data_IF_666548959938
#
_entry.id   IF_666548959938
#
_cell.length_a   1.000
_cell.length_b   1.000
_cell.length_c   1.000
_cell.angle_alpha   90.00
_cell.angle_beta   90.00
_cell.angle_gamma   90.00
#
_symmetry.space_group_name_H-M   'P 1'
#
loop_
_entity.id
_entity.type
_entity.pdbx_description
1 polymer ?
#
# COMPACT_ATOMS: atom_id res chain seq x y z
N UNK A 1 1.48 -36.21 -6.45
CA UNK A 1 2.06 -34.43 -6.19
C UNK A 1 3.36 -34.03 -6.67
N UNK A 2 3.67 -33.10 -6.93
CA UNK A 2 4.95 -32.54 -7.14
C UNK A 2 5.85 -31.58 -5.65
N UNK A 3 6.14 -31.93 -4.83
CA UNK A 3 6.53 -31.73 -4.16
C UNK A 3 7.77 -30.64 -4.00
N UNK A 4 8.28 -30.13 -3.34
CA UNK A 4 9.20 -28.58 -3.57
C UNK A 4 9.92 -27.94 -4.96
N UNK A 5 8.34 -27.78 -6.00
CA UNK A 5 8.67 -27.31 -7.23
C UNK A 5 8.10 -25.89 -7.27
N UNK A 6 9.09 -25.11 -6.49
CA UNK A 6 9.10 -23.69 -7.00
C UNK A 6 9.45 -22.78 -8.12
N UNK A 7 8.63 -21.73 -8.17
CA UNK A 7 8.81 -21.24 -9.48
C UNK A 7 8.80 -21.62 -10.65
N UNK A 8 8.34 -20.53 -11.52
CA UNK A 8 8.63 -20.52 -12.95
C UNK A 8 9.57 -21.22 -13.83
N UNK A 9 9.61 -22.12 -14.83
CA UNK A 9 10.38 -22.36 -15.84
C UNK A 9 11.04 -21.31 -16.46
N UNK A 10 10.16 -20.38 -17.26
CA UNK A 10 10.17 -19.93 -18.39
C UNK A 10 10.74 -19.79 -19.87
N UNK A 11 10.66 -21.25 -19.92
CA UNK A 11 11.30 -22.10 -21.07
C UNK A 11 12.34 -21.81 -21.15
N UNK A 12 13.33 -22.09 -20.07
CA UNK A 12 14.96 -21.99 -19.95
C UNK A 12 14.94 -22.97 -18.85
N UNK A 13 16.52 -23.31 -19.56
CA UNK A 13 17.47 -23.91 -18.27
C UNK A 13 17.70 -23.47 -17.08
N UNK A 14 18.02 -24.09 -16.34
CA UNK A 14 17.84 -23.77 -14.58
C UNK A 14 19.29 -22.81 -14.36
N UNK A 15 20.26 -22.79 -15.38
CA UNK A 15 21.17 -22.05 -15.53
C UNK A 15 20.83 -20.62 -16.20
N UNK A 16 20.56 -20.58 -17.22
CA UNK A 16 19.76 -19.64 -18.40
C UNK A 16 18.90 -18.82 -17.21
N UNK A 17 17.64 -19.34 -16.27
CA UNK A 17 17.36 -18.99 -15.32
C UNK A 17 17.73 -17.81 -14.50
N UNK A 18 18.75 -18.29 -14.10
CA UNK A 18 19.40 -18.16 -12.65
C UNK A 18 20.01 -16.73 -13.03
N UNK A 19 20.87 -16.96 -14.57
CA UNK A 19 21.39 -15.58 -14.85
C UNK A 19 20.30 -14.79 -14.98
N UNK A 20 19.28 -14.94 -16.16
CA UNK A 20 18.00 -13.77 -15.37
C UNK A 20 17.80 -13.58 -14.89
N UNK A 21 17.37 -14.13 -13.75
CA UNK A 21 16.96 -13.61 -11.94
C UNK A 21 18.39 -12.05 -11.77
N UNK A 22 19.53 -12.52 -11.95
CA UNK A 22 20.54 -11.69 -11.81
C UNK A 22 20.24 -10.61 -12.38
N UNK A 23 20.52 -10.49 -13.62
CA UNK A 23 20.68 -9.33 -14.53
C UNK A 23 19.17 -8.83 -14.59
N UNK A 24 18.19 -9.20 -13.96
CA UNK A 24 17.04 -8.30 -14.10
C UNK A 24 16.88 -7.81 -12.13
N UNK A 25 17.44 -7.76 -11.24
CA UNK A 25 17.51 -7.89 -10.13
C UNK A 25 18.89 -6.55 -10.12
N UNK A 26 19.78 -7.27 -10.55
CA UNK A 26 20.98 -5.87 -10.76
C UNK A 26 20.37 -4.61 -11.45
N UNK A 27 19.71 -4.62 -13.23
CA UNK A 27 18.99 -3.44 -13.21
C UNK A 27 18.14 -3.34 -12.40
N UNK A 28 16.76 -3.69 -11.48
CA UNK A 28 16.37 -3.19 -10.77
C UNK A 28 16.65 -2.26 -9.22
N UNK A 29 17.77 -3.08 -9.36
CA UNK A 29 18.34 -1.99 -8.01
C UNK A 29 19.44 -0.50 -8.62
N UNK A 30 19.92 -0.47 -10.28
CA UNK A 30 20.31 0.59 -10.29
C UNK A 30 19.47 1.25 -11.08
N UNK A 31 18.01 0.79 -11.34
CA UNK A 31 17.42 1.93 -11.97
C UNK A 31 16.36 1.87 -10.94
N UNK A 32 16.21 1.58 -10.34
CA UNK A 32 15.21 1.28 -9.53
C UNK A 32 13.57 1.09 -9.62
N UNK A 33 13.70 1.16 -11.43
CA UNK A 33 12.74 0.63 -11.79
C UNK A 33 12.95 -0.14 -13.27
N UNK A 34 12.07 -1.09 -13.65
CA UNK A 34 12.39 -1.69 -14.80
C UNK A 34 11.36 -2.29 -15.62
N UNK A 35 11.08 -2.56 -17.16
CA UNK A 35 10.11 -2.87 -17.86
C UNK A 35 10.58 -4.34 -18.38
N UNK A 36 9.25 -5.03 -17.98
CA UNK A 36 9.81 -6.43 -18.05
C UNK A 36 8.16 -7.44 -18.72
N UNK A 37 8.17 -8.48 -18.84
CA UNK A 37 7.05 -9.39 -19.09
C UNK A 37 6.44 -9.48 -17.53
N UNK A 38 4.77 -9.50 -17.40
CA UNK A 38 4.48 -9.74 -16.05
C UNK A 38 4.84 -11.47 -15.52
N UNK A 39 5.62 -12.29 -15.53
CA UNK A 39 5.96 -13.77 -15.89
C UNK A 39 7.62 -13.21 -15.15
N UNK A 40 7.84 -12.58 -15.66
CA UNK A 40 9.59 -12.43 -15.11
C UNK A 40 9.57 -11.53 -14.02
N UNK A 41 8.62 -10.59 -13.94
CA UNK A 41 8.64 -9.80 -12.71
C UNK A 41 8.22 -10.52 -11.46
N UNK A 42 7.47 -11.09 -11.57
CA UNK A 42 6.88 -12.13 -10.46
C UNK A 42 7.85 -12.99 -9.86
N UNK A 43 9.00 -13.50 -11.03
CA UNK A 43 9.65 -14.25 -10.46
C UNK A 43 11.30 -13.05 -9.96
N UNK A 44 11.22 -12.20 -10.79
CA UNK A 44 12.81 -11.03 -10.06
C UNK A 44 12.33 -10.40 -8.48
N UNK A 45 11.04 -10.22 -8.66
CA UNK A 45 10.77 -9.97 -7.18
C UNK A 45 10.81 -10.21 -5.98
N UNK A 46 10.94 -11.81 -6.51
CA UNK A 46 11.03 -13.05 -5.48
C UNK A 46 12.53 -13.11 -4.42
N UNK A 47 13.50 -13.06 -5.69
CA UNK A 47 14.62 -12.59 -5.59
C UNK A 47 15.25 -11.37 -4.80
N UNK A 48 14.47 -10.03 -5.73
CA UNK A 48 14.95 -8.68 -5.10
C UNK A 48 14.30 -8.52 -3.76
N UNK A 49 13.33 -9.31 -3.43
CA UNK A 49 12.72 -9.12 -1.67
C UNK A 49 13.78 -9.54 -1.26
N UNK A 50 14.30 -10.85 -0.96
CA UNK A 50 15.49 -11.63 -0.27
C UNK A 50 16.38 -10.92 -0.29
N UNK A 51 17.10 -10.21 -1.32
CA UNK A 51 17.92 -9.53 -1.62
C UNK A 51 18.05 -8.22 -0.52
N UNK A 52 17.19 -7.22 -0.42
CA UNK A 52 16.56 -6.21 0.42
C UNK A 52 16.49 -6.67 1.90
N UNK A 53 15.72 -7.56 2.32
CA UNK A 53 15.71 -8.05 3.37
C UNK A 53 17.18 -8.80 3.97
N UNK A 54 18.33 -9.31 3.24
CA UNK A 54 19.78 -9.53 3.62
C UNK A 54 20.07 -8.09 3.64
N UNK A 55 20.05 -7.14 2.80
CA UNK A 55 20.93 -5.47 3.04
C UNK A 55 20.49 -4.60 4.42
N UNK A 56 18.76 -4.98 5.06
CA UNK A 56 18.88 -4.64 6.23
C UNK A 56 19.31 -5.35 7.16
N UNK A 57 19.94 -6.66 7.29
CA UNK A 57 20.57 -7.57 8.20
C UNK A 57 21.78 -6.40 8.33
N UNK A 58 22.22 -6.01 7.34
CA UNK A 58 23.69 -6.02 7.12
C UNK A 58 25.02 -6.29 7.49
N UNK A 59 24.70 -7.52 8.26
CA UNK A 59 25.77 -8.44 8.06
C UNK A 59 26.61 -8.84 7.28
N UNK A 60 28.39 -9.35 7.47
CA UNK A 60 29.49 -9.66 6.50
C UNK A 60 28.41 -10.88 5.84
N UNK A 61 28.09 -11.82 6.62
CA UNK A 61 27.13 -12.85 6.13
C UNK A 61 26.08 -12.43 4.73
N UNK A 62 25.07 -12.05 5.22
CA UNK A 62 24.41 -11.13 4.22
C UNK A 62 24.85 -10.59 3.21
N UNK A 63 25.67 -9.47 3.07
CA UNK A 63 26.44 -9.18 2.18
C UNK A 63 27.18 -10.03 1.04
N UNK A 64 27.81 -11.08 1.79
CA UNK A 64 28.53 -12.21 0.90
C UNK A 64 27.33 -13.03 0.01
N UNK A 65 26.41 -13.37 0.54
CA UNK A 65 24.96 -14.14 0.09
C UNK A 65 24.17 -13.26 -1.21
N UNK A 66 24.09 -11.91 -0.48
CA UNK A 66 23.87 -11.11 -1.99
C UNK A 66 24.75 -10.57 -2.53
N UNK A 67 25.97 -10.77 -3.02
CA UNK A 67 27.25 -10.69 -4.02
C UNK A 67 27.04 -12.20 -4.47
N UNK A 68 26.33 -13.21 -4.09
CA UNK A 68 26.69 -14.52 -5.12
C UNK A 68 24.96 -14.23 -5.87
N UNK A 69 24.17 -13.12 -6.13
CA UNK A 69 23.05 -12.77 -6.58
C UNK A 69 23.38 -11.79 -7.49
N UNK A 70 24.20 -10.72 -7.35
CA UNK A 70 24.20 -9.37 -8.09
C UNK A 70 25.81 -9.78 -8.99
N UNK A 71 26.04 -9.10 -10.28
CA UNK A 71 26.57 -9.10 -11.09
C UNK A 71 27.78 -8.10 -10.78
N UNK A 72 27.51 -7.03 -10.25
CA UNK A 72 27.51 -5.22 -9.97
C UNK A 72 28.10 -5.24 -8.57
N UNK A 73 29.62 -4.64 -8.60
CA UNK A 73 29.86 -4.69 -7.12
C UNK A 73 29.53 -3.37 -6.82
N UNK A 74 29.28 -2.47 -7.75
CA UNK A 74 28.83 -1.15 -7.36
C UNK A 74 27.59 -1.03 -6.76
N UNK A 75 26.21 -2.28 -7.50
CA UNK A 75 24.75 -2.13 -7.30
C UNK A 75 24.82 -2.61 -5.93
N UNK A 76 25.83 -3.93 -5.66
CA UNK A 76 26.24 -4.86 -4.35
C UNK A 76 26.58 -3.43 -3.18
N UNK A 77 26.93 -2.22 -3.74
CA UNK A 77 27.33 -1.16 -2.71
C UNK A 77 26.20 -0.44 -2.33
N UNK A 78 25.30 0.31 -3.37
CA UNK A 78 24.11 0.82 -3.47
C UNK A 78 22.93 0.16 -2.86
N UNK A 79 22.85 -1.35 -2.50
CA UNK A 79 22.10 -2.08 -2.16
C UNK A 79 22.12 -1.94 -0.37
N UNK A 80 23.31 -1.53 -0.02
CA UNK A 80 23.67 -1.70 1.39
C UNK A 80 23.53 -0.89 1.95
N UNK A 81 24.09 0.59 1.37
CA UNK A 81 24.33 1.95 1.39
C UNK A 81 23.28 2.28 1.71
N UNK A 82 21.84 2.67 0.53
CA UNK A 82 21.02 3.48 0.22
C UNK A 82 19.81 2.76 0.30
N UNK A 83 19.73 1.41 -0.13
CA UNK A 83 18.27 0.66 -0.41
C UNK A 83 18.36 -0.06 0.83
N UNK A 84 19.29 -0.32 1.75
CA UNK A 84 18.63 -1.16 2.68
C UNK A 84 18.40 -0.16 4.00
N UNK A 85 18.80 0.62 4.52
CA UNK A 85 18.20 1.77 4.87
C UNK A 85 17.43 2.08 4.85
N UNK A 86 16.58 2.82 3.23
CA UNK A 86 15.24 3.21 3.48
C UNK A 86 14.24 2.23 3.61
N UNK A 87 14.64 0.84 3.58
CA UNK A 87 13.53 0.22 4.01
C UNK A 87 14.09 -0.14 5.02
N UNK A 88 14.40 0.11 6.16
CA UNK A 88 14.75 -0.73 7.56
C UNK A 88 13.52 -0.70 8.27
N UNK A 89 12.69 0.74 8.82
CA UNK A 89 10.97 0.08 9.02
C UNK A 89 10.07 -0.25 8.67
N UNK A 90 10.73 -0.69 7.10
CA UNK A 90 9.18 -1.54 6.15
C UNK A 90 9.13 -2.95 6.29
N UNK A 91 8.48 -3.64 7.03
CA UNK A 91 8.13 -5.42 7.57
C UNK A 91 8.50 -6.09 6.00
N UNK A 92 7.99 -5.66 5.15
CA UNK A 92 7.88 -6.68 3.67
C UNK A 92 7.25 -5.22 2.50
N UNK A 93 6.92 -5.95 1.24
CA UNK A 93 5.98 -5.51 0.03
C UNK A 93 7.23 -4.85 -0.41
N UNK A 94 8.59 -4.64 -0.85
CA UNK A 94 9.66 -3.22 -1.45
C UNK A 94 9.45 -3.31 -2.56
N UNK A 95 8.54 -3.74 -3.35
CA UNK A 95 8.48 -3.62 -4.88
C UNK A 95 7.21 -3.78 -4.99
N UNK A 96 6.68 -2.87 -6.21
CA UNK A 96 5.29 -3.06 -6.53
C UNK A 96 5.45 -3.64 -8.58
N UNK A 97 4.97 -4.15 -8.90
CA UNK A 97 4.29 -4.29 -10.17
C UNK A 97 3.00 -3.73 -11.14
N UNK A 98 3.49 -3.10 -11.60
CA UNK A 98 2.53 -1.81 -12.06
C UNK A 98 2.22 -2.86 -13.72
N UNK A 99 0.88 -3.36 -14.47
CA UNK A 99 0.75 -3.87 -15.37
C UNK A 99 0.29 -2.57 -16.29
N UNK A 100 1.08 -2.68 -17.95
CA UNK A 100 0.76 -2.08 -18.93
C UNK A 100 0.11 -2.27 -19.90
N UNK A 101 0.05 -3.63 -20.04
CA UNK A 101 -0.71 -4.12 -21.23
C UNK A 101 -0.36 -4.92 -22.36
N UNK A 102 -1.02 -5.34 -23.26
CA UNK A 102 -0.14 -6.59 -23.71
C UNK A 102 0.75 -5.40 -24.92
N UNK A 103 1.98 -6.65 -25.64
CA UNK A 103 2.67 -5.69 -25.71
C UNK A 103 2.42 -5.68 -27.81
N UNK A 104 2.73 -4.97 -28.36
CA UNK A 104 2.52 -4.72 -29.90
C UNK A 104 3.41 -5.97 -31.09
N UNK A 105 2.38 -6.65 -31.34
CA UNK A 105 3.51 -8.20 -32.02
C UNK A 105 3.09 -9.26 -31.54
N UNK A 106 3.71 -9.71 -30.33
CA UNK A 106 2.94 -11.05 -29.71
C UNK A 106 2.37 -11.02 -28.51
N UNK A 107 1.49 -9.35 -27.49
CA UNK A 107 0.67 -9.33 -27.40
C UNK A 107 0.79 -10.09 -25.46
N UNK A 108 2.38 -10.33 -25.80
CA UNK A 108 2.84 -10.57 -24.41
C UNK A 108 2.78 -9.50 -22.96
N UNK A 109 2.17 -9.51 -22.06
CA UNK A 109 1.62 -9.14 -21.12
C UNK A 109 3.11 -8.30 -20.30
N UNK A 110 3.21 -6.95 -20.27
CA UNK A 110 4.47 -6.17 -20.21
C UNK A 110 3.80 -5.57 -18.49
N UNK A 111 4.67 -5.23 -17.78
CA UNK A 111 4.78 -5.06 -16.40
C UNK A 111 6.30 -3.73 -16.17
N UNK A 112 5.68 -3.17 -15.21
CA UNK A 112 6.78 -2.26 -14.43
C UNK A 112 6.95 -2.81 -13.30
N UNK A 113 8.00 -3.43 -12.79
CA UNK A 113 8.50 -3.84 -11.74
C UNK A 113 9.66 -2.30 -11.22
N UNK A 114 8.73 -2.21 -9.64
CA UNK A 114 9.50 -1.03 -9.36
C UNK A 114 9.92 -0.89 -7.71
N UNK A 115 10.67 -0.05 -7.41
CA UNK A 115 11.07 -0.33 -5.64
C UNK A 115 10.33 1.10 -5.25
N UNK A 116 9.70 0.65 -4.31
CA UNK A 116 8.25 1.22 -4.01
C UNK A 116 9.15 2.13 -2.60
N UNK A 117 8.79 3.18 -2.48
CA UNK A 117 9.40 4.77 -1.45
C UNK A 117 9.05 3.84 0.08
N UNK A 118 10.39 4.08 0.52
CA UNK A 118 10.48 3.48 1.89
C UNK A 118 9.87 3.78 3.40
N UNK A 119 8.69 4.83 3.01
CA UNK A 119 7.26 5.06 3.64
C UNK A 119 6.85 3.77 4.17
N UNK A 120 6.55 3.29 5.50
CA UNK A 120 5.95 2.44 5.30
C UNK A 120 4.47 2.70 5.46
N UNK A 121 3.91 1.88 4.55
CA UNK A 121 2.45 2.25 4.15
C UNK A 121 1.50 1.91 5.33
N UNK A 122 0.83 2.46 5.69
CA UNK A 122 -0.40 2.39 6.89
C UNK A 122 -1.14 1.33 6.83
N UNK A 123 -0.74 0.39 8.26
CA UNK A 123 -1.57 -0.82 7.95
C UNK A 123 -2.82 -0.63 7.42
N UNK A 124 -3.41 -1.71 6.35
CA UNK A 124 -4.91 -1.85 6.42
C UNK A 124 -5.89 -2.02 7.78
N UNK A 125 -5.58 -3.06 8.37
CA UNK A 125 -6.18 -2.27 9.76
C UNK A 125 -6.06 -0.83 10.83
N UNK A 126 -5.34 -0.67 10.38
CA UNK A 126 -5.02 1.73 10.76
C UNK A 126 -5.77 2.25 9.97
N UNK A 127 -6.31 2.04 8.92
CA UNK A 127 -7.11 2.66 7.98
C UNK A 127 -8.53 2.32 8.27
N UNK A 128 -8.84 1.16 8.30
CA UNK A 128 -9.78 0.30 8.74
C UNK A 128 -10.75 1.35 10.43
N UNK A 129 -9.63 1.24 10.88
CA UNK A 129 -10.09 1.62 12.62
C UNK A 129 -10.06 3.69 12.21
N UNK A 130 -9.05 4.29 11.62
CA UNK A 130 -9.88 5.46 10.84
C UNK A 130 -11.45 5.48 10.23
N UNK A 131 -11.24 4.84 9.38
CA UNK A 131 -12.73 5.03 9.15
C UNK A 131 -13.62 4.81 9.86
N UNK A 132 -13.64 3.71 10.80
CA UNK A 132 -14.73 3.62 12.05
C UNK A 132 -14.87 4.78 12.41
N UNK A 133 -13.77 4.86 13.09
CA UNK A 133 -13.80 6.60 13.89
C UNK A 133 -14.07 7.70 13.31
N UNK A 134 -13.98 7.92 12.26
CA UNK A 134 -14.60 8.93 11.72
C UNK A 134 -16.14 9.08 11.84
N UNK A 135 -16.73 7.41 11.43
CA UNK A 135 -17.84 7.52 10.96
C UNK A 135 -18.78 7.43 12.19
N UNK A 136 -18.28 7.15 13.08
CA UNK A 136 -18.75 7.32 14.95
C UNK A 136 -18.80 8.93 14.76
N UNK A 137 -17.57 9.50 15.08
CA UNK A 137 -18.03 11.22 14.88
C UNK A 137 -18.90 11.34 14.17
N UNK A 138 -19.40 11.90 12.80
CA UNK A 138 -20.05 12.13 11.84
C UNK A 138 -21.01 11.46 12.62
N UNK A 139 -21.72 10.76 13.21
CA UNK A 139 -23.10 10.17 13.58
C UNK A 139 -22.91 10.81 14.56
N UNK A 140 -22.19 10.98 16.17
CA UNK A 140 -22.51 11.64 16.93
C UNK A 140 -22.72 13.02 16.46
N UNK A 141 -22.03 13.81 15.92
CA UNK A 141 -22.22 15.17 15.20
C UNK A 141 -23.74 15.41 14.69
N UNK A 142 -24.21 14.53 13.92
CA UNK A 142 -25.39 14.50 13.37
C UNK A 142 -26.52 13.98 14.34
N UNK A 143 -26.30 13.33 15.24
CA UNK A 143 -27.28 13.25 16.17
C UNK A 143 -27.50 14.42 17.09
N UNK A 144 -26.59 15.40 17.74
CA UNK A 144 -26.22 16.46 18.13
C UNK A 144 -26.70 17.69 17.53
N UNK A 145 -26.85 17.74 15.92
CA UNK A 145 -27.59 18.64 14.72
C UNK A 145 -29.01 18.12 15.27
N UNK A 146 -29.16 17.27 15.11
CA UNK A 146 -30.58 16.35 15.46
C UNK A 146 -31.57 17.12 16.43
N UNK A 147 -30.39 16.85 18.00
CA UNK A 147 -31.37 17.05 19.27
C UNK A 147 -31.52 18.73 19.07
N UNK A 148 -30.81 19.50 19.08
CA UNK A 148 -30.61 20.89 18.84
C UNK A 148 -31.65 21.75 18.10
N UNK A 149 -31.86 20.95 16.96
CA UNK A 149 -33.06 20.94 16.15
C UNK A 149 -34.36 20.83 16.27
N UNK A 150 -34.05 19.35 17.30
CA UNK A 150 -35.67 18.93 17.60
C UNK A 150 -36.19 20.25 19.24
N UNK A 151 -35.17 20.67 20.07
CA UNK A 151 -34.89 22.01 21.27
C UNK A 151 -35.54 23.02 20.32
N UNK A 152 -34.86 23.39 19.22
CA UNK A 152 -35.30 24.94 18.70
C UNK A 152 -36.85 24.55 18.41
N UNK A 153 -37.37 23.28 17.83
CA UNK A 153 -38.76 23.20 17.37
C UNK A 153 -39.43 23.27 18.81
N UNK A 154 -39.45 22.54 19.87
CA UNK A 154 -40.33 22.08 20.69
C UNK A 154 -40.34 23.89 21.67
N UNK A 155 -39.52 24.58 22.22
CA UNK A 155 -39.13 26.19 21.96
C UNK A 155 -40.61 27.12 21.36
N UNK A 156 -40.28 26.98 20.02
CA UNK A 156 -40.99 27.11 18.79
C UNK A 156 -42.49 27.11 19.35
N UNK A 157 -42.61 26.05 19.54
CA UNK A 157 -44.14 25.09 19.49
C UNK A 157 -44.63 25.74 21.24
N UNK A 158 -43.93 25.72 22.06
CA UNK A 158 -44.22 26.37 23.24
C UNK A 158 -44.64 28.06 23.29
N UNK A 159 -43.51 28.35 22.46
CA UNK A 159 -43.50 30.18 22.25
C UNK A 159 -45.14 30.01 21.44
N UNK A 160 -45.52 29.54 20.87
CA UNK A 160 -46.70 29.44 19.51
C UNK A 160 -47.73 29.21 20.49
N UNK A 161 -48.31 28.45 21.30
CA UNK A 161 -49.09 27.79 22.53
C UNK A 161 -49.60 29.17 23.78
N UNK A 162 -48.17 29.66 23.88
CA UNK A 162 -48.66 30.66 24.79
C UNK A 162 -48.81 31.93 24.66
N UNK A 163 -48.59 31.84 23.09
CA UNK A 163 -48.86 33.22 22.68
C UNK A 163 -50.70 33.00 22.15
N UNK A 164 -51.11 31.83 22.09
CA UNK A 164 -52.26 31.65 22.03
C UNK A 164 -53.52 31.62 23.13
N UNK A 165 -52.70 31.44 24.38
CA UNK A 165 -53.63 31.46 25.32
C UNK A 165 -53.58 33.00 25.69
N UNK A 166 -52.68 33.95 25.52
CA UNK A 166 -53.19 35.44 25.66
C UNK A 166 -53.94 36.36 25.28
N UNK A 167 -54.34 35.68 23.74
CA UNK A 167 -55.08 35.96 23.01
C UNK A 167 -56.90 35.50 23.51
N UNK A 168 -56.59 34.73 23.64
CA UNK A 168 -58.53 33.82 24.37
C UNK A 168 -58.81 34.64 25.61
N UNK A 169 -57.85 35.19 26.67
CA UNK A 169 -58.24 35.92 27.97
C UNK A 169 -58.44 37.53 27.36
N UNK A 170 -58.17 38.06 26.77
CA UNK A 170 -58.78 39.27 26.08
C UNK A 170 -59.86 39.51 25.69
N UNK A 171 -60.32 38.05 24.88
CA UNK A 171 -61.69 38.23 24.78
C UNK A 171 -63.09 37.58 25.26
N UNK A 172 -62.54 37.70 27.15
CA UNK A 172 -63.79 36.95 27.72
C UNK A 172 -64.24 38.70 28.68
N UNK A 173 -63.27 39.58 28.21
CA UNK A 173 -63.46 40.74 29.40
C UNK A 173 -64.14 42.26 28.22
N UNK A 174 -65.26 41.92 27.51
CA UNK A 174 -66.15 42.30 27.11
C UNK A 174 -67.61 42.03 27.40
#
# INVERSE_FOLDING_TARGET
MRHNVSGRKLNRSPAHRKMLYRNLVTALFKHERIQTTVPKAKEARIVAEKLITFAKKGDLHSRRMAARKLNEPEVLQKLFAEIGPRYAERPGGYTRIMRMGPRKGDAAEIAILELVDGTARPKVKDTLKRKRARRVLEQEEKAEAQAAMQEAHDAKVEAQEAAADDTDEEKKGD
#
